data_IF_136154368010
#
_entry.id   IF_136154368010
#
_cell.length_a   1.000
_cell.length_b   1.000
_cell.length_c   1.000
_cell.angle_alpha   90.00
_cell.angle_beta   90.00
_cell.angle_gamma   90.00
#
_symmetry.space_group_name_H-M   'P 1'
#
loop_
_entity.id
_entity.type
_entity.pdbx_description
1 polymer ?
#
# COMPACT_ATOMS: atom_id res chain seq x y z
N UNK A 1 5.94 -19.38 -11.37
CA UNK A 1 6.78 -17.77 -11.18
C UNK A 1 7.09 -17.73 -9.43
N UNK A 2 8.10 -17.22 -9.13
CA UNK A 2 8.05 -16.53 -7.76
C UNK A 2 8.09 -15.42 -7.72
N UNK A 3 7.19 -15.07 -6.47
CA UNK A 3 6.04 -13.95 -6.53
C UNK A 3 7.20 -12.90 -5.56
N UNK A 4 8.00 -12.98 -4.97
CA UNK A 4 9.21 -12.45 -3.89
C UNK A 4 9.86 -11.93 -5.50
N UNK A 5 10.58 -12.82 -6.29
CA UNK A 5 11.52 -12.07 -7.50
C UNK A 5 10.79 -11.16 -8.12
N UNK A 6 9.30 -11.51 -8.46
CA UNK A 6 8.38 -10.08 -9.17
C UNK A 6 8.36 -8.91 -8.64
N UNK A 7 8.39 -8.91 -7.39
CA UNK A 7 8.07 -8.10 -6.14
C UNK A 7 9.38 -7.37 -6.09
N UNK A 8 10.56 -8.41 -5.98
CA UNK A 8 11.62 -7.49 -6.34
C UNK A 8 12.27 -6.47 -7.03
N UNK A 9 11.78 -7.37 -8.14
CA UNK A 9 12.09 -6.29 -9.67
C UNK A 9 10.96 -5.12 -9.94
N UNK A 10 10.01 -5.17 -9.53
CA UNK A 10 8.64 -3.79 -9.60
C UNK A 10 9.30 -2.68 -8.64
N UNK A 11 10.05 -3.74 -7.19
CA UNK A 11 10.69 -2.63 -6.20
C UNK A 11 12.11 -1.95 -6.81
N UNK A 12 12.98 -2.51 -7.29
CA UNK A 12 14.46 -2.52 -7.94
C UNK A 12 15.21 -2.45 -6.59
N UNK A 13 14.16 -3.58 -5.58
CA UNK A 13 15.27 -3.55 -4.39
C UNK A 13 14.48 -5.20 -3.93
N UNK A 14 15.65 -5.84 -2.82
CA UNK A 14 14.98 -6.81 -2.30
C UNK A 14 13.47 -6.21 -1.09
N UNK A 15 12.37 -6.85 -1.13
CA UNK A 15 11.69 -6.46 -0.47
C UNK A 15 11.85 -6.87 1.58
N UNK A 16 11.89 -6.23 1.93
CA UNK A 16 12.33 -6.40 3.45
C UNK A 16 11.01 -7.03 4.48
N UNK A 17 10.29 -7.18 4.09
CA UNK A 17 9.07 -7.42 5.47
C UNK A 17 7.85 -7.93 4.54
N UNK A 18 8.16 -8.32 3.18
CA UNK A 18 7.32 -9.10 2.34
C UNK A 18 6.80 -10.43 3.09
N UNK A 19 5.16 -10.64 3.40
CA UNK A 19 4.85 -12.02 3.86
C UNK A 19 4.18 -12.49 2.55
N UNK A 20 3.38 -11.88 1.94
CA UNK A 20 2.98 -12.58 0.61
C UNK A 20 2.01 -11.35 -0.19
N UNK A 21 1.93 -11.50 -1.35
CA UNK A 21 0.50 -11.12 -2.07
C UNK A 21 -0.53 -11.29 -2.00
N UNK A 22 -1.36 -9.87 -1.95
CA UNK A 22 -2.49 -9.87 -1.25
C UNK A 22 -3.74 -9.75 -2.50
N UNK A 23 -3.22 -8.91 -3.62
CA UNK A 23 -3.80 -8.29 -4.88
C UNK A 23 -2.63 -8.38 -5.63
N UNK A 24 -3.40 -9.00 -7.19
CA UNK A 24 -2.65 -8.73 -8.30
C UNK A 24 -3.36 -8.18 -9.42
N UNK A 25 -3.28 -7.68 -10.47
CA UNK A 25 -2.90 -7.02 -11.16
C UNK A 25 -4.07 -8.01 -12.67
N UNK A 26 -4.38 -6.93 -13.75
CA UNK A 26 -5.09 -8.16 -15.05
C UNK A 26 -4.05 -9.15 -15.16
N UNK A 27 -3.16 -8.55 -15.42
CA UNK A 27 -2.35 -9.92 -15.93
C UNK A 27 -1.77 -11.12 -14.95
N UNK A 28 -2.16 -11.02 -13.26
CA UNK A 28 -1.99 -12.30 -12.55
C UNK A 28 -0.67 -11.54 -12.05
N UNK A 29 0.10 -10.49 -12.44
CA UNK A 29 1.18 -10.10 -11.41
C UNK A 29 1.28 -9.18 -10.34
N UNK A 30 1.78 -9.43 -9.11
CA UNK A 30 1.68 -9.06 -8.15
C UNK A 30 1.38 -7.34 -8.12
N UNK A 31 0.12 -6.90 -7.55
CA UNK A 31 0.39 -5.39 -7.50
C UNK A 31 0.19 -4.84 -5.87
N UNK A 32 -0.50 -5.73 -4.90
CA UNK A 32 -0.27 -5.17 -3.52
C UNK A 32 0.01 -6.59 -3.10
N UNK A 33 1.07 -6.10 -1.51
CA UNK A 33 1.80 -7.34 -1.09
C UNK A 33 1.29 -6.58 1.03
N UNK A 34 1.41 -7.45 1.66
CA UNK A 34 0.85 -7.65 3.24
C UNK A 34 2.60 -7.79 3.23
N UNK A 35 2.74 -6.67 4.41
CA UNK A 35 3.85 -7.03 5.28
C UNK A 35 4.31 -7.56 6.50
N UNK A 36 4.80 -8.07 6.92
CA UNK A 36 5.20 -7.85 8.52
C UNK A 36 5.15 -6.66 9.01
N UNK A 37 4.87 -6.64 10.44
CA UNK A 37 4.97 -5.28 11.57
C UNK A 37 6.58 -4.73 11.17
N UNK A 38 7.43 -6.20 11.52
CA UNK A 38 8.94 -5.90 11.13
C UNK A 38 9.58 -6.44 10.91
N UNK A 39 10.61 -5.98 10.48
CA UNK A 39 11.69 -6.47 9.12
C UNK A 39 12.48 -7.60 10.05
N UNK A 40 13.17 -8.68 9.56
CA UNK A 40 14.30 -9.28 9.73
C UNK A 40 15.37 -8.88 11.05
N UNK A 41 15.68 -7.79 10.95
CA UNK A 41 16.52 -6.81 12.30
C UNK A 41 15.34 -5.97 13.22
N UNK A 42 14.21 -6.52 13.44
CA UNK A 42 13.04 -5.61 13.99
C UNK A 42 12.64 -4.37 13.68
N UNK A 43 13.07 -3.82 12.42
CA UNK A 43 12.92 -2.66 12.16
C UNK A 43 11.09 -2.07 11.73
N UNK A 44 10.78 -1.26 12.48
CA UNK A 44 9.23 -1.16 11.73
C UNK A 44 8.68 -0.94 10.21
N UNK A 45 7.95 -1.71 9.58
CA UNK A 45 7.45 -1.23 8.54
C UNK A 45 6.46 -0.21 8.60
N UNK A 46 6.02 0.56 7.87
CA UNK A 46 5.16 1.77 7.56
C UNK A 46 3.49 1.45 7.64
N UNK A 47 3.31 0.51 6.44
CA UNK A 47 2.29 0.20 6.53
C UNK A 47 2.02 -1.14 5.79
N UNK A 48 0.65 -1.78 6.37
CA UNK A 48 0.62 -3.25 6.36
C UNK A 48 0.34 -3.80 4.76
N UNK A 49 -0.17 -2.90 4.55
CA UNK A 49 -0.33 -3.05 2.75
C UNK A 49 0.52 -2.13 1.86
N UNK A 50 1.26 -2.49 1.12
CA UNK A 50 2.22 -2.22 0.29
C UNK A 50 2.22 -2.39 -1.60
N UNK A 51 2.40 -1.49 -2.17
CA UNK A 51 1.71 -1.16 -3.57
C UNK A 51 3.32 -1.51 -4.70
N UNK A 52 3.23 -2.19 -5.32
CA UNK A 52 4.23 -2.71 -6.03
C UNK A 52 3.67 -2.73 -7.47
N UNK A 53 2.61 -2.28 -8.30
CA UNK A 53 2.97 -2.84 -9.81
C UNK A 53 3.06 -1.41 -10.19
N UNK A 54 4.02 -1.25 -10.82
CA UNK A 54 4.81 0.10 -11.81
C UNK A 54 4.19 0.71 -12.13
N UNK A 55 2.80 0.35 -12.94
CA UNK A 55 1.92 1.67 -13.61
C UNK A 55 1.05 2.24 -12.35
N UNK A 56 0.88 1.55 -11.39
CA UNK A 56 -0.19 2.35 -10.38
C UNK A 56 0.50 3.14 -9.46
N UNK A 57 1.60 2.28 -9.36
CA UNK A 57 2.78 3.46 -8.49
C UNK A 57 2.75 4.83 -9.21
N UNK A 58 3.35 4.76 -10.19
CA UNK A 58 3.39 6.13 -11.36
C UNK A 58 2.19 6.65 -11.23
N UNK A 59 0.94 6.14 -11.57
CA UNK A 59 0.26 7.02 -11.92
C UNK A 59 -0.47 7.88 -10.45
N UNK A 60 -0.47 6.91 -9.14
CA UNK A 60 -0.49 7.58 -7.73
C UNK A 60 0.29 8.95 -7.61
N UNK A 61 1.26 8.45 -7.85
CA UNK A 61 2.26 9.20 -7.79
C UNK A 61 2.27 10.55 -8.34
N UNK A 62 1.68 10.79 -10.30
CA UNK A 62 1.15 12.05 -10.76
C UNK A 62 0.28 12.61 -10.13
N UNK A 63 -0.55 11.45 -8.95
CA UNK A 63 -1.89 12.27 -8.33
C UNK A 63 -1.73 13.58 -7.67
N UNK A 64 -0.41 12.86 -6.75
CA UNK A 64 -0.18 13.46 -5.64
C UNK A 64 1.24 14.58 -5.84
N UNK A 65 1.44 14.49 -6.55
CA UNK A 65 2.37 15.17 -7.39
C UNK A 65 1.85 16.51 -8.19
N UNK A 66 0.18 16.22 -8.06
CA UNK A 66 -0.77 17.57 -8.32
C UNK A 66 -1.80 17.89 -7.11
N UNK A 67 -0.72 17.52 -6.19
CA UNK A 67 -1.84 17.79 -5.00
C UNK A 67 -2.52 16.81 -4.25
N UNK A 68 -2.93 15.76 -4.73
CA UNK A 68 -4.19 14.80 -3.98
C UNK A 68 -4.06 14.75 -2.99
N UNK A 69 -3.03 14.20 -2.24
CA UNK A 69 -3.26 14.45 -0.83
C UNK A 69 -3.87 15.41 -0.08
N UNK A 70 -3.30 16.58 -0.24
CA UNK A 70 -3.91 18.08 0.32
C UNK A 70 -5.90 17.33 0.19
N UNK A 71 -5.61 17.70 -1.83
CA UNK A 71 -7.44 17.46 -2.12
C UNK A 71 -8.19 16.72 -1.49
N UNK A 72 -7.64 15.15 -1.19
CA UNK A 72 -8.33 13.88 -0.42
C UNK A 72 -8.33 14.73 0.65
N UNK A 73 -7.42 14.92 1.37
CA UNK A 73 -7.43 15.20 3.22
C UNK A 73 -8.30 16.56 3.37
N UNK A 74 -8.76 17.63 2.25
CA UNK A 74 -9.59 18.15 2.30
C UNK A 74 -11.06 17.57 2.13
N UNK A 75 -11.12 16.82 1.23
CA UNK A 75 -12.23 15.61 1.02
C UNK A 75 -12.92 15.48 2.22
N UNK A 76 -11.77 14.58 2.93
CA UNK A 76 -12.01 13.82 4.15
C UNK A 76 -12.48 14.84 5.27
N UNK A 77 -12.12 15.93 5.42
CA UNK A 77 -12.44 17.06 6.10
C UNK A 77 -14.08 17.43 5.74
N UNK A 78 -14.61 17.45 4.75
CA UNK A 78 -15.64 18.03 4.46
C UNK A 78 -17.13 17.15 4.39
N UNK A 79 -16.38 15.59 3.91
CA UNK A 79 -17.20 14.84 3.64
C UNK A 79 -17.25 13.33 4.88
N UNK A 80 -18.62 13.73 5.64
CA UNK A 80 -18.65 12.51 6.84
C UNK A 80 -18.60 11.02 6.05
N UNK A 81 -18.81 10.82 5.31
CA UNK A 81 -18.58 9.55 4.86
C UNK A 81 -16.90 9.17 4.39
N UNK A 82 -16.50 10.12 3.94
CA UNK A 82 -14.75 9.76 3.89
C UNK A 82 -13.95 9.86 4.94
N UNK A 83 -14.48 10.40 6.07
CA UNK A 83 -13.89 10.61 7.44
C UNK A 83 -14.31 9.46 8.18
N UNK A 84 -15.81 8.94 8.53
CA UNK A 84 -15.80 7.40 8.73
C UNK A 84 -15.01 6.39 7.59
N UNK A 85 -15.24 6.20 6.97
CA UNK A 85 -14.27 5.71 6.02
C UNK A 85 -12.83 5.44 6.20
N UNK A 86 -12.10 6.54 6.43
CA UNK A 86 -10.68 6.58 6.79
C UNK A 86 -10.33 6.20 8.10
N UNK A 87 -11.50 6.23 9.47
CA UNK A 87 -11.22 5.89 10.76
C UNK A 87 -11.55 4.60 10.79
N UNK A 88 -12.76 3.85 10.06
CA UNK A 88 -12.55 2.60 10.12
C UNK A 88 -11.12 1.97 9.34
N UNK A 89 -11.28 2.25 8.21
CA UNK A 89 -9.83 1.49 7.60
C UNK A 89 -8.65 1.81 8.70
N UNK A 90 -8.70 2.72 9.38
CA UNK A 90 -7.29 3.52 10.54
C UNK A 90 -7.34 2.13 11.51
N UNK A 91 -8.53 2.09 11.77
CA UNK A 91 -8.62 0.88 13.15
C UNK A 91 -8.21 -0.75 12.47
N UNK A 92 -8.89 -0.57 11.43
CA UNK A 92 -8.49 -2.09 10.68
C UNK A 92 -7.28 -2.29 10.35
N UNK A 93 -6.48 -1.27 9.48
CA UNK A 93 -5.14 -1.49 9.79
C UNK A 93 -4.33 -1.67 11.11
N UNK A 94 -4.72 -1.10 12.30
CA UNK A 94 -3.76 -1.15 13.63
C UNK A 94 -4.49 -2.55 14.32
N UNK A 95 -5.74 -3.21 14.27
CA UNK A 95 -6.17 -4.41 14.25
C UNK A 95 -5.45 -5.81 13.60
N UNK A 96 -5.35 -5.71 12.12
CA UNK A 96 -4.54 -6.33 11.28
C UNK A 96 -2.86 -6.64 11.85
N UNK A 97 -2.20 -4.95 12.22
CA UNK A 97 -0.80 -5.06 12.43
C UNK A 97 -0.72 -5.44 14.02
N UNK A 98 -1.69 -5.27 14.63
CA UNK A 98 -1.26 -6.06 15.92
C UNK A 98 -1.26 -7.44 15.93
N UNK A 99 -2.43 -8.22 15.17
CA UNK A 99 -2.67 -9.54 14.70
C UNK A 99 -1.01 -9.85 14.15
N UNK A 100 -0.66 -9.61 13.14
CA UNK A 100 0.26 -10.09 12.58
C UNK A 100 1.28 -9.82 13.97
N UNK A 101 1.62 -8.82 14.51
CA UNK A 101 2.47 -8.50 15.43
C UNK A 101 2.64 -9.94 16.70
N UNK A 102 1.60 -9.98 17.16
CA UNK A 102 1.60 -10.99 18.22
C UNK A 102 2.19 -10.61 19.64
N UNK A 103 2.96 -11.06 20.13
CA UNK A 103 3.84 -10.56 21.08
C UNK A 103 5.20 -9.76 20.40
N UNK A 104 5.52 -9.81 19.42
CA UNK A 104 6.47 -8.85 19.22
C UNK A 104 6.77 -7.49 19.62
N UNK A 105 7.74 -6.96 19.77
CA UNK A 105 8.11 -5.85 19.72
C UNK A 105 8.84 -4.95 18.85
N UNK A 106 9.30 -4.29 18.67
CA UNK A 106 10.56 -4.31 17.26
C UNK A 106 10.75 -3.21 18.30
N UNK A 107 12.43 -2.98 17.24
CA UNK A 107 13.20 -1.47 17.72
C UNK A 107 12.36 -0.65 18.20
N UNK A 108 10.85 -0.17 18.10
CA UNK A 108 10.40 1.02 18.67
C UNK A 108 9.21 0.81 19.76
N UNK A 109 9.59 -0.70 20.35
CA UNK A 109 8.94 -1.28 21.67
C UNK A 109 7.42 -1.33 21.30
N UNK A 110 7.24 -1.45 20.08
CA UNK A 110 5.41 -1.75 19.72
C UNK A 110 4.37 -0.53 19.51
N UNK A 111 5.89 0.79 19.89
CA UNK A 111 5.66 2.11 18.80
C UNK A 111 4.69 1.93 17.33
N UNK A 112 4.93 1.85 16.53
CA UNK A 112 4.00 1.65 15.41
C UNK A 112 3.22 0.62 15.15
N UNK A 113 2.92 0.02 15.81
CA UNK A 113 1.76 -1.13 16.11
C UNK A 113 0.50 -0.32 16.32
N UNK A 114 0.07 0.79 16.56
CA UNK A 114 -0.78 1.98 16.62
C UNK A 114 -1.18 2.89 15.57
N UNK A 115 -0.01 2.50 14.86
CA UNK A 115 -0.11 4.08 13.60
C UNK A 115 -1.32 3.39 12.66
N UNK A 116 -1.77 4.31 12.50
CA UNK A 116 -2.64 4.19 10.74
C UNK A 116 -1.99 3.80 9.53
N UNK A 117 -2.70 3.91 8.64
CA UNK A 117 -2.61 3.94 6.97
C UNK A 117 -1.26 4.81 7.08
N UNK A 118 -0.07 4.43 6.29
CA UNK A 118 1.27 4.99 5.44
C UNK A 118 2.03 5.40 7.36
N UNK A 119 1.79 5.07 8.39
CA UNK A 119 2.41 4.99 9.34
C UNK A 119 1.81 6.20 10.09
N UNK A 120 0.78 6.90 9.73
CA UNK A 120 0.19 8.11 10.30
C UNK A 120 -0.36 7.72 11.88
N UNK A 121 0.17 8.92 12.63
CA UNK A 121 0.06 9.57 14.12
C UNK A 121 -1.40 10.36 14.08
N UNK A 122 -2.12 10.59 12.83
CA UNK A 122 -3.43 11.31 13.29
C UNK A 122 -4.28 10.56 12.56
N UNK A 123 -4.91 9.77 12.42
CA UNK A 123 -6.24 9.32 11.97
C UNK A 123 -6.93 10.18 10.75
N UNK A 124 -7.22 11.55 10.75
CA UNK A 124 -7.57 12.24 10.28
C UNK A 124 -7.14 12.43 8.51
N UNK A 125 -5.60 12.75 8.45
CA UNK A 125 -4.42 13.04 8.06
C UNK A 125 -3.55 12.10 7.16
N UNK A 126 -4.45 12.20 5.91
CA UNK A 126 -3.42 11.58 4.57
C UNK A 126 -1.77 11.61 4.66
N UNK A 127 -1.29 10.87 4.76
CA UNK A 127 0.20 10.71 4.32
C UNK A 127 0.42 10.54 2.76
N UNK A 128 0.49 9.15 1.94
CA UNK A 128 0.59 8.75 0.80
C UNK A 128 -1.00 8.05 0.16
N UNK A 129 -1.26 8.32 -1.16
CA UNK A 129 -2.73 7.62 -1.32
C UNK A 129 -1.87 6.56 -2.03
N UNK A 130 -0.72 6.17 -1.93
CA UNK A 130 -0.10 4.49 -2.55
C UNK A 130 -0.41 3.90 -1.82
N UNK A 131 -0.30 4.20 -0.07
CA UNK A 131 -0.83 3.25 0.99
C UNK A 131 -2.27 3.16 1.02
N UNK A 132 -2.69 4.03 1.12
CA UNK A 132 -4.59 4.08 0.90
C UNK A 132 -5.28 3.23 0.19
N UNK A 133 -4.73 3.56 -1.46
CA UNK A 133 -5.02 2.82 -2.79
C UNK A 133 -4.60 1.10 -2.52
N UNK A 134 -3.24 0.78 -1.78
CA UNK A 134 -2.64 -0.56 -1.79
C UNK A 134 -3.55 -1.37 -0.19
N UNK A 135 -4.12 -0.27 0.69
CA UNK A 135 -5.36 -0.83 1.21
C UNK A 135 -6.50 -1.47 0.79
N UNK A 136 -7.19 -0.24 0.07
CA UNK A 136 -8.47 -0.43 -0.76
C UNK A 136 -8.42 -1.87 -1.52
N UNK A 137 -7.54 -2.10 -1.92
CA UNK A 137 -7.24 -3.20 -3.26
C UNK A 137 -7.40 -4.45 -2.38
N UNK A 138 -6.26 -3.96 -0.93
CA UNK A 138 -6.46 -5.50 -0.05
C UNK A 138 -7.39 -6.05 0.55
N UNK A 139 -8.28 -4.76 1.24
CA UNK A 139 -9.81 -4.34 1.59
C UNK A 139 -10.52 -3.84 0.94
N UNK A 140 -11.36 -4.52 0.15
CA UNK A 140 -12.67 -3.93 -0.57
C UNK A 140 -13.73 -3.49 0.62
N UNK A 141 -14.30 -2.63 0.26
CA UNK A 141 -15.21 -1.76 0.80
C UNK A 141 -14.44 -0.66 1.60
N UNK A 142 -13.21 -0.41 1.49
CA UNK A 142 -12.44 1.32 2.17
C UNK A 142 -12.82 2.34 0.75
N UNK A 143 -14.17 2.92 1.13
CA UNK A 143 -14.37 4.25 0.43
C UNK A 143 -13.83 4.92 -0.10
N UNK A 144 -12.91 5.52 0.57
CA UNK A 144 -11.80 6.53 0.40
C UNK A 144 -10.81 5.67 -0.78
N UNK A 145 -10.26 4.77 -0.36
CA UNK A 145 -9.46 4.32 -1.22
C UNK A 145 -9.77 4.05 -3.11
N UNK A 146 -11.04 3.58 -2.50
CA UNK A 146 -11.88 3.19 -3.63
C UNK A 146 -11.66 4.34 -4.97
N UNK A 147 -12.38 5.35 -4.06
CA UNK A 147 -12.47 6.90 -4.71
C UNK A 147 -11.19 7.37 -5.19
N UNK A 148 -10.31 7.39 -4.08
CA UNK A 148 -8.88 7.60 -4.91
C UNK A 148 -8.41 6.61 -6.02
N UNK A 149 -8.66 5.04 -5.79
CA UNK A 149 -8.37 4.58 -7.15
C UNK A 149 -9.12 4.62 -8.31
N UNK A 150 -10.75 5.24 -8.25
CA UNK A 150 -11.32 5.74 -9.46
C UNK A 150 -10.57 7.01 -10.07
N UNK A 151 -9.85 7.82 -9.72
CA UNK A 151 -9.11 8.95 -10.15
C UNK A 151 -7.73 8.41 -11.38
N UNK A 152 -7.64 6.70 -11.28
CA UNK A 152 -6.98 6.38 -12.26
C UNK A 152 -7.23 5.32 -13.45
N UNK A 153 -7.31 6.30 -14.59
CA UNK A 153 -7.50 5.53 -15.39
C UNK A 153 -6.62 5.28 -16.69
N UNK A 154 -6.30 4.13 -17.21
CA UNK A 154 -6.47 3.02 -17.08
C UNK A 154 -5.79 2.39 -15.64
N UNK A 155 -7.02 2.15 -14.72
CA UNK A 155 -6.23 1.39 -13.05
C UNK A 155 -4.53 0.36 -13.72
N UNK A 156 -5.12 -0.51 -14.69
CA UNK A 156 -4.28 -1.64 -15.18
C UNK A 156 -3.58 -1.10 -16.41
N UNK A 157 -2.13 -1.69 -16.70
CA UNK A 157 -1.69 -1.25 -18.50
C UNK A 157 -3.05 -2.32 -19.00
N UNK A 158 -3.23 -1.84 -20.41
CA UNK A 158 -4.18 -2.37 -21.67
C UNK A 158 -3.47 -3.17 -22.13
N UNK A 159 -2.08 -2.69 -22.60
CA UNK A 159 -1.65 -3.19 -23.79
C UNK A 159 -0.48 -4.02 -23.48
N UNK A 160 0.49 -4.04 -22.88
CA UNK A 160 1.35 -5.09 -22.30
C UNK A 160 1.44 -4.90 -20.65
N UNK A 161 2.13 -5.74 -19.88
CA UNK A 161 2.70 -5.59 -18.68
C UNK A 161 3.56 -4.97 -18.32
N UNK A 162 3.40 -3.81 -16.97
CA UNK A 162 4.15 -3.13 -16.80
C UNK A 162 5.82 -3.70 -16.14
N UNK A 163 5.80 -4.97 -15.94
CA UNK A 163 6.47 -5.98 -15.22
C UNK A 163 7.47 -6.78 -16.69
N UNK A 164 6.67 -7.11 -17.74
CA UNK A 164 7.27 -7.40 -18.97
C UNK A 164 7.87 -7.28 -19.32
N UNK A 165 8.99 -6.07 -19.24
CA UNK A 165 10.45 -5.66 -19.40
C UNK A 165 11.21 -6.50 -19.02
N UNK A 166 11.05 -6.98 -17.22
CA UNK A 166 11.65 -6.66 -16.34
C UNK A 166 12.39 -8.18 -16.45
N UNK A 167 11.64 -9.36 -17.40
CA UNK A 167 11.84 -10.84 -17.34
C UNK A 167 13.11 -11.03 -18.34
N UNK A 168 14.15 -10.01 -19.12
CA UNK A 168 14.91 -10.09 -20.32
C UNK A 168 16.05 -9.89 -19.35
N UNK A 169 16.25 -9.06 -18.39
CA UNK A 169 17.79 -8.97 -18.12
C UNK A 169 17.46 -10.13 -16.63
N UNK A 170 18.63 -11.41 -17.05
CA UNK A 170 18.67 -12.16 -16.67
C UNK A 170 20.52 -12.45 -17.24
N UNK A 171 21.40 -12.02 -15.90
CA UNK A 171 22.92 -12.40 -15.77
C UNK A 171 23.38 -12.77 -17.15
N UNK A 172 24.24 -11.27 -17.56
CA UNK A 172 25.22 -11.20 -17.60
C UNK A 172 26.27 -11.75 -16.53
#
# INVERSE_FOLDING_TARGET
>A
MDDRAIVARQLGREPRALRRVVARCSYGLPAVTEQDPYDSVGQPFPTTYYLTCPQLVAALARIEAAGGVERWGQAVAEEAELAHSLERATEEQRQVRRELAGERRGKDEGGSLGLGIAGSHTPSRLKCLHAHAAFALARPGYVLGERILAEVDPLWPSDRCCSEGVWMVDFG
#
